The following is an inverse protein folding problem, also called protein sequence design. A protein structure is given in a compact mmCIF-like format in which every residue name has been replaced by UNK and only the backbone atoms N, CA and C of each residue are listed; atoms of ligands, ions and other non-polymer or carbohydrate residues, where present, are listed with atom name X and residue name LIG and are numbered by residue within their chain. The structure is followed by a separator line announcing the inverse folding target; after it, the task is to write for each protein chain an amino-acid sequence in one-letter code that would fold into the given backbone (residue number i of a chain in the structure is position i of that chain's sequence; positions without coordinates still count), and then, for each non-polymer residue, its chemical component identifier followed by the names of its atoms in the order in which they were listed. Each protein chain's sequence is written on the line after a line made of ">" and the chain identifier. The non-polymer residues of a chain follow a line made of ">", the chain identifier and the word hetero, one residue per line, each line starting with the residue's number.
data_IF_944416193158
#
_entry.id   IF_944416193158
#
_cell.length_a   1.000
_cell.length_b   1.000
_cell.length_c   1.000
_cell.angle_alpha   90.00
_cell.angle_beta   90.00
_cell.angle_gamma   90.00
#
_symmetry.space_group_name_H-M   'P 1'
#
loop_
_entity.id
_entity.type
_entity.pdbx_description
1 polymer ?
#
# COMPACT_ATOMS: atom_id res chain seq x y z
N UNK A 1 3.58 11.86 -26.11
CA UNK A 1 3.36 10.40 -25.56
C UNK A 1 2.76 10.67 -23.81
N UNK A 2 1.88 10.15 -23.62
CA UNK A 2 1.07 10.56 -22.62
C UNK A 2 1.66 9.45 -21.66
N UNK A 3 2.66 10.26 -20.23
CA UNK A 3 3.23 8.87 -19.44
C UNK A 3 1.97 8.77 -18.28
N UNK A 4 1.85 7.41 -17.71
CA UNK A 4 1.12 7.00 -16.83
C UNK A 4 1.82 7.49 -15.69
N UNK A 5 1.23 8.14 -14.67
CA UNK A 5 1.49 8.32 -13.19
C UNK A 5 1.90 7.34 -12.66
N UNK A 6 3.03 6.97 -11.37
CA UNK A 6 2.88 5.94 -10.40
C UNK A 6 2.27 6.61 -9.19
N UNK A 7 1.76 6.08 -8.50
CA UNK A 7 2.13 6.67 -7.28
C UNK A 7 3.59 5.23 -6.14
N UNK A 8 4.08 5.45 -5.40
CA UNK A 8 4.56 5.12 -5.02
C UNK A 8 4.52 5.05 -3.23
N UNK A 9 4.14 4.24 -2.54
CA UNK A 9 4.38 4.09 -1.41
C UNK A 9 5.23 2.70 -0.74
N UNK A 10 5.83 3.29 0.72
CA UNK A 10 6.51 2.36 1.62
C UNK A 10 5.86 1.07 1.65
N UNK A 11 6.74 -0.18 2.70
CA UNK A 11 5.24 -1.40 2.73
C UNK A 11 4.03 -1.26 3.39
N UNK A 12 3.45 -1.61 3.47
CA UNK A 12 1.92 -1.37 4.29
C UNK A 12 2.42 -1.66 6.16
N UNK A 13 2.72 -0.67 6.47
CA UNK A 13 2.99 -0.91 7.68
C UNK A 13 1.40 -1.45 8.83
N UNK A 14 0.77 -1.51 8.30
CA UNK A 14 -0.44 -2.29 8.42
C UNK A 14 -0.27 -3.78 8.26
N UNK A 15 0.72 -4.50 8.12
CA UNK A 15 0.65 -5.79 7.70
C UNK A 15 0.83 -6.69 8.66
N UNK A 16 1.56 -5.92 9.58
CA UNK A 16 2.15 -6.93 11.40
C UNK A 16 1.43 -5.70 12.27
N UNK A 17 0.50 -4.58 12.09
CA UNK A 17 -0.35 -4.66 13.12
C UNK A 17 -1.11 -5.25 13.94
N UNK A 18 -1.14 -4.87 15.13
CA UNK A 18 -2.11 -5.62 16.17
C UNK A 18 -2.81 -4.92 16.47
N UNK A 19 -4.18 -5.65 16.63
CA UNK A 19 -5.24 -5.03 17.37
C UNK A 19 -5.46 -5.34 18.59
N UNK A 20 -6.96 -5.01 19.49
CA UNK A 20 -7.12 -5.45 20.72
C UNK A 20 -8.07 -6.17 20.27
N UNK A 21 -8.76 -6.80 18.98
CA UNK A 21 -9.71 -7.46 19.01
C UNK A 21 -9.71 -8.59 17.64
N UNK A 22 -8.25 -8.12 17.29
CA UNK A 22 -8.00 -9.09 15.76
C UNK A 22 -6.19 -9.27 15.22
N UNK A 23 -5.69 -9.95 14.84
CA UNK A 23 -4.36 -10.16 14.50
C UNK A 23 -4.79 -8.93 13.03
N UNK A 24 -3.07 -8.77 12.15
CA UNK A 24 -3.09 -8.09 11.30
C UNK A 24 -3.22 -9.06 10.01
N UNK A 25 -3.80 -10.28 9.86
CA UNK A 25 -4.37 -10.83 8.86
C UNK A 25 -5.97 -10.42 8.85
N UNK A 26 -6.70 -10.48 10.08
CA UNK A 26 -8.16 -9.88 9.81
C UNK A 26 -8.17 -8.87 9.40
N UNK A 27 -7.23 -7.48 9.18
CA UNK A 27 -7.72 -5.81 8.58
C UNK A 27 -7.91 -6.46 6.98
N UNK A 28 -7.88 -7.13 6.29
CA UNK A 28 -8.80 -7.09 4.82
C UNK A 28 -10.31 -8.04 5.35
N UNK A 29 -11.21 -7.38 4.63
CA UNK A 29 -12.34 -7.38 4.67
C UNK A 29 -13.52 -7.54 6.29
N UNK A 30 -12.81 -6.29 6.33
CA UNK A 30 -13.75 -6.34 8.02
C UNK A 30 -14.89 -5.79 7.71
N UNK A 31 -16.15 -6.50 8.24
CA UNK A 31 -17.06 -5.52 8.82
C UNK A 31 -17.60 -5.58 10.23
N UNK A 32 -17.72 -4.08 10.08
CA UNK A 32 -18.21 -3.40 11.79
C UNK A 32 -19.32 -3.27 11.65
N UNK A 33 -20.42 -3.79 12.44
CA UNK A 33 -21.62 -3.08 12.77
C UNK A 33 -21.17 -2.42 14.37
N UNK A 34 -22.67 -2.21 14.78
CA UNK A 34 -22.70 -1.65 16.33
C UNK A 34 -21.84 -0.32 16.45
N UNK A 35 -22.16 0.88 15.63
CA UNK A 35 -20.93 2.06 15.55
C UNK A 35 -21.66 2.69 16.66
N UNK A 36 -21.13 3.94 16.80
CA UNK A 36 -19.14 4.28 17.08
C UNK A 36 -18.15 3.39 17.13
N UNK A 37 -17.43 2.71 16.05
CA UNK A 37 -16.30 2.03 16.68
C UNK A 37 -14.79 2.76 16.39
N UNK A 38 -14.41 2.03 17.48
CA UNK A 38 -12.77 2.84 17.54
C UNK A 38 -11.72 1.52 17.55
N UNK A 39 -10.95 1.53 16.77
CA UNK A 39 -9.82 0.44 16.35
C UNK A 39 -8.72 1.22 16.39
N UNK A 40 -7.71 0.12 17.52
CA UNK A 40 -6.33 1.24 17.73
C UNK A 40 -5.24 -0.36 16.99
N UNK A 41 -4.40 0.09 16.41
CA UNK A 41 -3.75 -0.68 15.38
C UNK A 41 -2.41 -0.22 16.17
N UNK A 42 -1.70 -0.92 16.52
CA UNK A 42 -0.38 -1.08 16.66
C UNK A 42 0.78 -1.61 16.36
N UNK A 43 1.34 -0.65 15.37
CA UNK A 43 2.49 -0.89 14.62
C UNK A 43 3.77 -1.61 15.05
N UNK A 44 3.86 -2.99 14.80
CA UNK A 44 5.00 -3.97 14.95
C UNK A 44 5.98 -3.90 14.03
N UNK A 45 7.14 -4.95 14.04
CA UNK A 45 7.78 -5.54 13.31
C UNK A 45 7.58 -6.67 12.72
N UNK A 46 7.97 -7.25 12.12
CA UNK A 46 8.02 -8.97 11.60
C UNK A 46 7.83 -10.07 12.87
N UNK A 47 8.55 -9.52 14.00
CA UNK A 47 8.87 -10.39 15.03
C UNK A 47 7.92 -10.02 16.23
N UNK A 48 7.00 -9.06 15.54
CA UNK A 48 6.00 -8.44 17.37
C UNK A 48 6.46 -7.64 18.11
N UNK A 49 7.79 -6.98 18.02
CA UNK A 49 7.81 -5.87 18.86
C UNK A 49 7.65 -4.50 18.11
N UNK A 50 7.10 -3.69 19.18
CA UNK A 50 6.32 -2.42 19.29
C UNK A 50 7.41 -1.48 18.56
N UNK A 51 7.22 -0.60 17.17
CA UNK A 51 8.07 -0.17 16.39
C UNK A 51 7.24 1.39 16.12
N UNK A 52 8.10 2.71 16.45
CA UNK A 52 7.45 3.65 15.34
C UNK A 52 7.77 3.93 14.01
N UNK A 53 6.99 4.25 13.16
CA UNK A 53 7.15 4.55 11.83
C UNK A 53 7.28 5.67 11.83
N UNK A 54 7.64 6.07 10.29
CA UNK A 54 6.49 7.16 10.09
C UNK A 54 5.93 6.92 8.64
N UNK A 55 5.33 7.91 9.05
CA UNK A 55 3.67 7.33 8.56
C UNK A 55 3.08 8.95 8.25
N UNK A 56 2.48 9.12 6.82
CA UNK A 56 1.89 10.62 5.99
C UNK A 56 0.39 9.94 5.44
N UNK A 57 0.51 8.60 5.01
CA UNK A 57 -0.46 8.18 3.97
C UNK A 57 -1.30 7.07 5.23
N UNK A 58 -3.09 7.37 4.52
CA UNK A 58 -3.71 6.29 4.94
C UNK A 58 -4.44 5.75 3.25
N UNK A 59 -4.65 3.98 3.50
CA UNK A 59 -5.13 3.52 2.04
C UNK A 59 -6.33 2.74 2.42
N UNK A 60 -7.41 3.16 2.49
CA UNK A 60 -8.51 2.42 2.46
C UNK A 60 -9.24 1.38 0.90
N UNK A 61 -9.13 0.47 0.27
CA UNK A 61 -9.85 -0.02 -0.37
C UNK A 61 -10.97 -0.80 0.13
N UNK A 62 -12.20 -0.97 -1.23
CA UNK A 62 -13.33 -1.55 -0.60
C UNK A 62 -13.92 -1.01 0.33
N UNK A 63 -14.13 0.39 0.41
CA UNK A 63 -14.81 0.74 1.54
C UNK A 63 -16.10 1.49 1.25
N UNK A 64 -16.87 1.76 2.67
CA UNK A 64 -18.11 2.15 2.28
C UNK A 64 -18.05 3.35 3.42
N UNK A 65 -17.05 3.27 4.28
CA UNK A 65 -16.86 4.92 5.18
C UNK A 65 -17.13 5.95 4.24
N UNK A 66 -18.11 6.57 5.51
CA UNK A 66 -18.55 8.09 4.66
C UNK A 66 -17.49 9.15 5.35
N UNK A 67 -17.54 9.46 6.88
CA UNK A 67 -16.86 9.89 7.21
C UNK A 67 -15.51 9.00 8.81
N UNK A 68 -14.42 9.63 9.00
CA UNK A 68 -13.79 8.75 10.48
C UNK A 68 -12.48 9.90 10.86
N UNK A 69 -12.40 9.74 11.61
CA UNK A 69 -10.91 10.12 12.17
C UNK A 69 -9.99 9.27 12.58
N UNK A 70 -8.62 9.89 12.12
CA UNK A 70 -7.49 9.16 12.62
C UNK A 70 -6.86 9.95 13.62
N UNK A 71 -6.36 9.49 14.25
CA UNK A 71 -5.46 10.03 15.77
C UNK A 71 -3.80 9.23 15.35
N UNK A 72 -2.65 9.72 15.66
CA UNK A 72 -1.60 9.15 15.97
C UNK A 72 -0.60 9.14 17.67
N UNK A 73 -0.82 7.90 18.15
CA UNK A 73 0.02 7.56 19.52
C UNK A 73 1.14 8.79 19.32
N UNK A 74 1.89 9.45 20.28
CA UNK A 74 2.63 9.70 20.50
C UNK A 74 2.77 10.14 22.46
N UNK A 75 4.49 9.54 22.76
CA UNK A 75 4.52 9.84 24.32
C UNK A 75 3.12 8.98 25.36
N UNK A 76 2.10 8.49 24.68
CA UNK A 76 0.95 7.88 25.47
C UNK A 76 -0.32 8.52 25.38
N UNK A 77 -0.05 9.77 24.12
CA UNK A 77 -0.92 10.16 24.20
C UNK A 77 -1.73 9.92 22.76
N UNK A 78 -3.24 10.48 22.47
CA UNK A 78 -3.63 10.53 20.49
C UNK A 78 -3.82 11.57 20.75
N UNK A 79 -2.91 11.95 19.51
CA UNK A 79 -3.22 13.21 18.43
C UNK A 79 -3.99 13.41 17.14
N UNK A 80 -4.76 14.24 16.70
CA UNK A 80 -5.28 14.19 15.69
C UNK A 80 -4.13 14.35 14.77
N UNK A 81 -5.05 13.50 13.32
CA UNK A 81 -3.62 13.28 12.59
C UNK A 81 -4.74 13.23 10.94
N UNK A 82 -5.65 12.72 10.40
CA UNK A 82 -6.23 12.83 9.51
C UNK A 82 -7.58 12.89 9.14
N UNK A 83 -8.77 13.32 9.15
CA UNK A 83 -10.17 13.41 8.98
C UNK A 83 -10.58 13.10 7.53
N UNK A 84 -11.37 11.76 7.50
CA UNK A 84 -12.19 11.65 6.26
C UNK A 84 -13.75 12.42 6.39
N UNK A 85 -14.13 12.78 5.16
CA UNK A 85 -15.75 13.37 5.68
C UNK A 85 -16.14 13.71 4.11
N UNK A 86 -17.65 12.92 4.32
CA UNK A 86 -18.38 12.76 2.87
C UNK A 86 -17.60 12.16 2.02
N UNK A 87 -17.18 11.03 2.23
CA UNK A 87 -16.49 10.20 1.26
C UNK A 87 -17.38 9.47 0.29
N UNK A 88 -17.45 9.69 -0.82
CA UNK A 88 -18.61 8.02 -1.59
C UNK A 88 -17.55 7.00 -2.35
N UNK A 89 -16.46 7.18 -2.26
CA UNK A 89 -15.44 6.39 -3.21
C UNK A 89 -15.16 5.26 -2.18
N UNK A 90 -14.83 4.22 -3.24
CA UNK A 90 -14.52 2.73 -2.65
C UNK A 90 -13.05 2.52 -2.23
N UNK A 91 -12.22 3.40 -3.14
CA UNK A 91 -11.24 3.38 -2.63
C UNK A 91 -10.29 4.67 -1.70
N UNK A 92 -10.00 5.09 -0.88
CA UNK A 92 -9.78 6.23 -0.42
C UNK A 92 -7.77 6.45 -0.09
N UNK A 93 -7.70 7.45 -0.55
CA UNK A 93 -6.14 7.66 -0.36
C UNK A 93 -6.06 9.41 -0.08
N UNK A 94 -6.01 8.93 1.64
CA UNK A 94 -5.18 10.08 2.32
C UNK A 94 -3.88 10.60 2.49
N UNK A 95 -4.07 11.69 2.07
CA UNK A 95 -1.93 12.26 2.59
C UNK A 95 -1.56 13.32 3.40
N UNK A 96 -1.29 13.29 4.58
CA UNK A 96 -0.39 14.40 5.01
C UNK A 96 0.67 14.93 4.61
N UNK A 97 0.90 16.39 4.63
CA UNK A 97 1.76 16.72 3.93
C UNK A 97 3.22 16.53 4.96
N UNK A 98 2.91 16.75 6.44
CA UNK A 98 3.40 16.27 7.27
C UNK A 98 3.64 15.09 8.26
N UNK A 99 4.72 14.01 7.59
CA UNK A 99 4.74 12.90 8.31
C UNK A 99 4.88 12.85 9.61
N UNK A 100 3.86 11.70 10.31
CA UNK A 100 3.93 11.44 11.63
C UNK A 100 4.88 10.50 12.14
N UNK A 101 5.35 10.15 13.13
CA UNK A 101 6.24 9.22 13.92
C UNK A 101 5.21 8.78 15.05
N UNK A 102 4.61 7.35 14.89
CA UNK A 102 4.11 6.70 15.64
C UNK A 102 4.11 5.20 15.75
N UNK A 103 3.92 4.90 17.09
CA UNK A 103 3.92 3.13 17.60
C UNK A 103 2.36 2.80 16.93
N UNK A 104 1.56 3.41 17.42
CA UNK A 104 0.09 3.32 17.18
C UNK A 104 -0.83 4.08 16.60
N UNK A 105 -2.04 3.64 15.87
CA UNK A 105 -2.57 4.63 15.19
C UNK A 105 -4.34 4.34 15.33
N UNK A 106 -5.42 5.33 15.61
CA UNK A 106 -6.58 5.07 16.60
C UNK A 106 -7.37 5.40 14.82
N UNK A 107 -8.35 4.60 14.51
CA UNK A 107 -9.32 4.98 13.88
C UNK A 107 -10.40 4.81 14.15
N UNK A 108 -11.39 5.68 14.33
CA UNK A 108 -12.50 6.60 15.04
C UNK A 108 -13.71 6.63 13.65
N UNK A 109 -14.77 5.49 13.88
CA UNK A 109 -15.60 5.84 12.90
C UNK A 109 -17.37 6.06 13.54
N UNK A 110 -17.21 7.06 13.15
CA UNK A 110 -18.79 7.57 14.04
C UNK A 110 -20.18 6.94 13.26
N UNK A 111 -21.26 6.74 14.20
CA UNK A 111 -22.47 6.57 13.76
C UNK A 111 -22.90 7.38 13.28
N UNK A 112 -22.34 8.89 13.35
CA UNK A 112 -23.28 10.20 12.32
C UNK A 112 -22.84 9.94 10.60
N UNK A 113 -23.45 9.80 9.71
CA UNK A 113 -23.42 9.96 8.35
C UNK A 113 -22.95 8.34 7.99
N UNK A 114 -22.17 7.76 8.67
CA UNK A 114 -21.92 6.64 8.55
C UNK A 114 -22.96 4.96 7.78
N UNK A 115 -23.63 4.31 7.27
CA UNK A 115 -24.15 3.01 7.38
C UNK A 115 -23.86 2.30 8.73
N UNK A 116 -25.02 1.45 8.86
CA UNK A 116 -25.36 0.81 9.52
C UNK A 116 -24.40 -0.29 10.01
N UNK A 117 -23.97 -0.78 8.86
CA UNK A 117 -22.29 -1.73 8.31
C UNK A 117 -21.72 -1.25 7.80
N UNK A 118 -20.18 -1.10 8.02
CA UNK A 118 -19.22 -0.01 7.44
C UNK A 118 -18.61 -1.41 7.01
N UNK A 119 -17.83 -1.34 5.59
CA UNK A 119 -16.98 -2.76 5.12
C UNK A 119 -15.11 -1.58 5.02
N UNK A 120 -14.29 -2.64 5.11
CA UNK A 120 -13.18 -2.01 4.90
C UNK A 120 -12.54 -3.19 4.18
N UNK A 121 -12.31 -3.36 3.12
CA UNK A 121 -11.68 -4.56 2.16
C UNK A 121 -10.26 -4.63 2.63
N UNK A 122 -9.68 -3.51 2.47
CA UNK A 122 -8.16 -3.74 2.88
C UNK A 122 -7.63 -2.03 3.71
N UNK A 123 -7.20 -2.21 4.76
CA UNK A 123 -6.86 -0.93 5.42
C UNK A 123 -5.29 -0.88 5.30
N UNK A 124 -4.59 0.02 4.65
CA UNK A 124 -2.97 0.58 4.99
C UNK A 124 -2.07 1.37 5.37
N UNK A 125 -1.56 1.44 6.07
CA UNK A 125 -0.84 2.87 6.56
C UNK A 125 0.98 3.03 5.71
N UNK A 126 0.81 4.00 5.59
CA UNK A 126 2.00 3.78 4.40
C UNK A 126 3.23 5.29 4.81
N UNK A 127 4.40 5.18 4.41
CA UNK A 127 4.78 6.78 4.16
C UNK A 127 5.08 6.88 2.33
N UNK A 128 4.39 8.28 2.10
CA UNK A 128 4.54 8.25 0.64
C UNK A 128 5.75 8.66 0.44
N UNK A 129 6.46 7.73 -0.76
CA UNK A 129 7.94 7.90 -1.42
C UNK A 129 7.89 9.09 -2.79
N UNK A 130 6.68 9.16 -3.64
CA UNK A 130 6.93 9.67 -4.76
C UNK A 130 6.06 9.46 -5.43
N UNK A 131 5.45 10.67 -6.78
CA UNK A 131 5.01 10.30 -7.71
C UNK A 131 5.92 10.33 -8.83
N UNK A 132 6.17 9.33 -10.13
CA UNK A 132 7.05 8.90 -11.01
C UNK A 132 5.80 8.51 -12.59
N UNK A 133 6.48 9.17 -13.28
CA UNK A 133 5.72 9.01 -14.75
C UNK A 133 6.57 7.58 -15.26
N UNK A 134 6.38 6.44 -15.26
CA UNK A 134 6.56 5.16 -16.09
C UNK A 134 6.45 5.51 -17.57
N UNK A 135 8.08 5.01 -18.21
CA UNK A 135 8.02 5.24 -19.37
C UNK A 135 6.98 4.42 -20.20
N UNK A 136 6.77 4.56 -21.75
CA UNK A 136 5.69 3.96 -22.79
C UNK A 136 6.21 1.89 -22.82
N UNK A 137 7.62 1.94 -22.77
CA UNK A 137 8.13 0.28 -22.88
C UNK A 137 7.96 -0.08 -21.13
N UNK A 138 7.35 0.33 -20.32
CA UNK A 138 7.01 -0.36 -19.49
C UNK A 138 6.42 -1.94 -19.63
N UNK A 139 6.66 -2.92 -19.05
CA UNK A 139 5.59 -3.86 -19.44
C UNK A 139 4.71 -4.55 -18.39
N UNK A 140 3.61 -4.62 -18.54
CA UNK A 140 2.81 -5.46 -17.32
C UNK A 140 2.33 -6.83 -17.76
N UNK A 141 2.65 -7.67 -16.70
CA UNK A 141 2.22 -8.95 -16.88
C UNK A 141 1.18 -9.93 -15.72
N UNK A 142 0.15 -10.50 -16.43
CA UNK A 142 -0.48 -11.02 -14.96
C UNK A 142 0.15 -12.74 -15.52
N UNK A 143 0.79 -13.08 -14.54
CA UNK A 143 0.86 -14.65 -14.86
C UNK A 143 0.18 -15.57 -13.99
N UNK A 144 -0.89 -16.23 -14.88
CA UNK A 144 -1.87 -16.50 -14.29
C UNK A 144 -0.64 -18.25 -13.73
N UNK A 145 -0.52 -18.25 -12.59
CA UNK A 145 0.12 -19.06 -11.74
C UNK A 145 -1.26 -20.70 -12.16
N UNK A 146 -1.07 -21.13 -13.31
CA UNK A 146 -2.49 -22.52 -13.42
C UNK A 146 -1.39 -23.38 -14.32
N UNK A 147 -1.46 -24.68 -13.74
CA UNK A 147 -0.78 -26.05 -14.15
C UNK A 147 -1.99 -26.75 -13.75
N UNK A 148 -1.30 -28.34 -14.05
CA UNK A 148 -2.08 -29.78 -13.87
C UNK A 148 -1.13 -30.48 -14.09
N UNK A 149 -1.64 -31.33 -12.73
CA UNK A 149 -0.70 -32.45 -12.59
C UNK A 149 -1.70 -33.40 -12.11
N UNK A 150 -0.89 -34.79 -12.79
CA UNK A 150 -1.75 -36.54 -13.02
C UNK A 150 -1.34 -37.31 -11.05
N UNK A 151 -2.66 -37.47 -10.93
CA UNK A 151 -2.49 -38.08 -9.61
C UNK A 151 -2.27 -39.61 -9.92
N UNK A 152 -1.65 -40.56 -9.25
CA UNK A 152 -1.51 -41.66 -8.82
C UNK A 152 -2.92 -42.23 -9.41
N UNK A 153 -3.69 -42.09 -9.23
CA UNK A 153 -4.87 -42.85 -9.73
C UNK A 153 -5.17 -42.45 -11.09
N UNK A 154 -4.65 -41.68 -11.79
CA UNK A 154 -4.30 -41.21 -13.29
C UNK A 154 -5.35 -40.23 -13.58
N UNK A 155 -6.09 -39.47 -12.73
CA UNK A 155 -6.65 -38.48 -13.05
C UNK A 155 -5.62 -37.07 -12.62
N UNK A 156 -6.07 -36.19 -13.58
CA UNK A 156 -6.07 -34.85 -14.31
C UNK A 156 -6.37 -33.49 -13.38
N UNK A 157 -5.80 -33.30 -12.32
CA UNK A 157 -6.00 -32.03 -11.33
C UNK A 157 -5.55 -31.21 -12.11
N UNK A 158 -6.47 -30.13 -12.32
CA UNK A 158 -6.33 -28.60 -12.50
C UNK A 158 -5.95 -28.14 -11.84
N UNK A 159 -5.21 -27.04 -11.19
CA UNK A 159 -5.23 -25.87 -9.99
C UNK A 159 -4.72 -24.32 -10.83
N UNK A 160 -5.59 -23.63 -10.94
CA UNK A 160 -5.54 -22.38 -11.13
C UNK A 160 -5.94 -21.30 -10.13
N UNK A 161 -4.62 -20.98 -9.86
CA UNK A 161 -4.77 -19.46 -8.81
C UNK A 161 -4.97 -17.89 -9.66
N UNK A 162 -5.45 -17.54 -8.96
CA UNK A 162 -5.12 -16.13 -9.11
C UNK A 162 -3.77 -15.76 -9.71
N UNK A 163 -4.02 -14.72 -11.32
CA UNK A 163 -3.07 -14.08 -11.71
C UNK A 163 -1.70 -12.91 -10.51
N UNK A 164 -0.76 -13.36 -10.87
CA UNK A 164 -0.03 -12.45 -9.70
C UNK A 164 0.39 -11.14 -11.06
N UNK A 165 0.62 -10.64 -10.20
CA UNK A 165 0.67 -8.84 -11.17
C UNK A 165 2.61 -9.25 -11.41
N UNK A 166 2.89 -8.39 -12.26
CA UNK A 166 4.32 -8.91 -12.49
C UNK A 166 4.16 -7.29 -13.72
N UNK A 167 5.85 -6.31 -13.09
CA UNK A 167 5.77 -5.43 -13.78
C UNK A 167 7.33 -5.60 -13.92
N UNK A 168 7.91 -4.64 -15.28
CA UNK A 168 9.06 -4.03 -15.11
C UNK A 168 9.34 -2.40 -15.83
N UNK A 169 8.91 -1.65 -14.79
CA UNK A 169 8.93 -0.42 -14.59
C UNK A 169 10.08 0.60 -15.01
N UNK A 170 10.05 1.04 -15.89
CA UNK A 170 10.90 2.04 -16.73
C UNK A 170 10.72 3.42 -16.00
N UNK A 171 12.07 4.37 -15.78
CA UNK A 171 11.44 5.70 -14.85
C UNK A 171 12.54 6.25 -15.69
N UNK A 172 12.32 7.30 -16.10
CA UNK A 172 13.53 8.79 -16.80
C UNK A 172 13.26 9.42 -16.32
N UNK A 173 14.41 10.58 -16.17
CA UNK A 173 14.39 11.50 -15.82
C UNK A 173 14.04 12.01 -14.39
N UNK A 174 14.67 11.00 -13.65
CA UNK A 174 14.21 10.84 -11.68
C UNK A 174 15.90 12.08 -11.00
N UNK A 175 14.76 12.94 -10.11
CA UNK A 175 15.86 13.32 -9.30
C UNK A 175 16.50 12.80 -9.04
N UNK A 176 17.59 13.36 -8.41
CA UNK A 176 18.86 12.57 -6.94
C UNK A 176 18.21 11.99 -6.37
N UNK A 177 17.50 13.35 -5.57
CA UNK A 177 16.36 12.92 -4.12
C UNK A 177 16.02 11.70 -4.19
N UNK A 178 14.87 11.58 -4.97
CA UNK A 178 13.86 10.80 -5.39
C UNK A 178 14.01 9.48 -5.68
N UNK A 179 15.35 9.37 -6.52
CA UNK A 179 16.31 8.23 -6.65
C UNK A 179 16.26 7.68 -5.55
N UNK A 180 17.66 8.56 -4.51
CA UNK A 180 17.79 7.99 -3.28
C UNK A 180 17.04 7.43 -2.47
N UNK A 181 15.49 8.23 -2.19
CA UNK A 181 14.78 8.31 -1.18
C UNK A 181 13.85 6.93 -1.98
N UNK A 182 13.80 6.42 -2.74
CA UNK A 182 12.88 5.35 -3.30
C UNK A 182 14.05 3.89 -3.20
N UNK A 183 15.66 4.53 -3.59
CA UNK A 183 16.43 3.20 -3.88
C UNK A 183 16.67 2.55 -2.15
N UNK A 184 16.52 3.67 -1.16
CA UNK A 184 16.59 3.04 0.20
C UNK A 184 15.75 2.64 0.84
N UNK A 185 13.96 2.78 0.39
CA UNK A 185 13.21 2.22 0.63
C UNK A 185 13.56 0.87 0.25
N UNK A 186 13.46 0.20 -0.83
CA UNK A 186 13.53 -0.70 -1.44
C UNK A 186 14.87 -1.90 -0.83
N UNK A 187 16.07 -1.19 -0.61
CA UNK A 187 17.06 -1.94 0.15
C UNK A 187 16.56 -1.82 1.77
N UNK A 188 15.73 -1.26 2.25
CA UNK A 188 15.46 -1.20 3.35
C UNK A 188 14.86 -2.78 3.55
N UNK A 189 13.26 -2.97 2.81
CA UNK A 189 12.55 -3.04 3.39
C UNK A 189 12.11 -4.50 1.93
N UNK A 190 12.78 -4.37 0.66
CA UNK A 190 12.79 -5.36 -0.72
C UNK A 190 10.81 -5.22 -0.91
N UNK A 191 10.28 -4.33 -0.20
CA UNK A 191 8.75 -4.36 -0.21
C UNK A 191 8.38 -2.87 -0.61
N UNK A 192 7.59 -2.52 -1.42
CA UNK A 192 7.26 -1.45 -1.98
C UNK A 192 5.14 -1.63 -1.98
N UNK A 193 4.05 -0.71 -2.38
CA UNK A 193 3.24 -0.55 -2.97
C UNK A 193 2.95 0.23 -3.90
N UNK A 194 2.63 -0.12 -4.99
CA UNK A 194 2.54 0.61 -6.27
C UNK A 194 1.19 0.79 -6.71
N UNK A 195 0.61 2.07 -7.43
CA UNK A 195 -0.06 2.12 -7.27
C UNK A 195 -0.65 2.60 -8.69
N UNK A 196 -0.69 2.05 -9.72
CA UNK A 196 -1.24 2.51 -11.16
C UNK A 196 -1.33 3.66 -11.10
N UNK A 197 -1.86 4.90 -11.77
CA UNK A 197 -2.31 5.56 -11.54
C UNK A 197 -3.19 5.94 -13.13
N UNK A 198 -4.57 4.77 -13.36
CA UNK A 198 -5.05 4.87 -14.92
C UNK A 198 -5.86 5.53 -15.07
N UNK A 199 -6.01 7.00 -15.85
CA UNK A 199 -7.34 7.75 -15.39
C UNK A 199 -7.86 7.97 -13.86
N UNK A 200 -7.11 8.51 -13.35
CA UNK A 200 -7.30 8.92 -11.78
C UNK A 200 -8.51 8.18 -11.64
N UNK A 201 -8.58 6.81 -11.82
CA UNK A 201 -9.21 5.48 -11.05
C UNK A 201 -8.42 4.85 -10.31
N UNK A 202 -8.29 4.29 -8.90
CA UNK A 202 -7.36 3.78 -7.89
C UNK A 202 -7.81 2.01 -8.72
N UNK A 203 -8.35 1.97 -9.67
CA UNK A 203 -8.70 0.59 -9.25
C UNK A 203 -8.02 -0.41 -9.20
N UNK A 204 -6.90 -0.49 -8.82
CA UNK A 204 -5.27 -1.52 -8.38
C UNK A 204 -4.41 -0.98 -7.50
N UNK A 205 -4.49 -1.90 -6.37
CA UNK A 205 -3.30 -1.83 -5.72
C UNK A 205 -2.48 -1.95 -5.64
N UNK A 206 -0.87 -2.60 -6.08
CA UNK A 206 -0.45 -3.60 -5.57
C UNK A 206 0.60 -3.56 -5.01
N UNK A 207 0.94 -4.48 -3.62
CA UNK A 207 2.06 -4.46 -2.34
C UNK A 207 2.78 -5.46 -3.10
N UNK A 208 4.27 -5.05 -3.66
CA UNK A 208 4.60 -5.74 -4.50
C UNK A 208 5.99 -5.96 -3.87
N UNK A 209 6.87 -6.95 -4.05
CA UNK A 209 8.63 -7.15 -3.67
C UNK A 209 8.80 -6.91 -4.93
N UNK A 210 10.04 -6.23 -4.63
CA UNK A 210 11.40 -5.68 -5.70
C UNK A 210 12.55 -6.10 -5.48
N UNK A 211 13.03 -6.78 -6.48
CA UNK A 211 14.60 -6.81 -6.72
C UNK A 211 15.38 -6.01 -5.38
N UNK A 212 16.22 -6.25 -5.02
CA UNK A 212 17.29 -5.09 -4.04
C UNK A 212 18.16 -4.88 -4.74
N UNK A 213 18.62 -5.47 -6.09
CA UNK A 213 19.58 -4.78 -7.07
C UNK A 213 18.61 -4.12 -7.71
N UNK A 214 18.75 -2.37 -7.68
CA UNK A 214 17.53 -2.01 -8.25
C UNK A 214 18.94 -1.31 -9.73
N UNK A 215 18.74 -1.61 -10.58
CA UNK A 215 19.47 -1.06 -11.95
C UNK A 215 19.07 0.34 -12.62
N UNK A 216 20.02 0.63 -12.27
CA UNK A 216 19.91 2.48 -12.84
C UNK A 216 21.25 3.09 -13.58
N UNK A 217 21.02 3.96 -14.59
CA UNK A 217 21.58 4.68 -15.07
C UNK A 217 22.07 6.13 -14.58
N UNK A 218 22.59 6.72 -14.98
CA UNK A 218 23.40 8.00 -14.45
C UNK A 218 23.37 8.83 -16.06
N UNK A 219 22.18 10.18 -15.98
CA UNK A 219 22.79 11.03 -17.48
C UNK A 219 23.61 12.20 -16.82
N UNK A 220 25.11 12.46 -17.17
CA UNK A 220 26.37 12.95 -16.39
C UNK A 220 26.18 14.20 -17.01
N UNK A 221 25.52 14.68 -17.82
CA UNK A 221 25.10 16.09 -18.52
C UNK A 221 23.98 16.71 -17.68
N UNK A 222 22.63 15.86 -17.38
CA UNK A 222 22.07 16.44 -16.38
C UNK A 222 21.34 16.34 -15.09
N UNK A 223 22.36 15.30 -14.62
CA UNK A 223 22.43 14.98 -13.14
C UNK A 223 20.86 13.81 -13.00
N UNK A 224 20.29 13.40 -13.71
CA UNK A 224 19.07 12.89 -13.93
C UNK A 224 19.43 11.35 -14.13
N UNK A 225 18.46 10.36 -13.70
CA UNK A 225 18.36 9.05 -13.25
C UNK A 225 17.59 8.24 -13.90
N UNK A 226 18.32 7.03 -14.52
CA UNK A 226 17.31 6.18 -15.21
C UNK A 226 16.95 5.30 -14.35
N UNK A 227 15.70 5.09 -14.13
CA UNK A 227 15.60 3.51 -12.76
C UNK A 227 14.96 2.73 -13.41
N UNK A 228 15.05 1.31 -13.62
CA UNK A 228 14.77 -0.19 -14.12
C UNK A 228 13.93 -0.68 -12.60
N UNK A 229 12.65 -0.61 -12.23
CA UNK A 229 12.45 -1.76 -11.48
C UNK A 229 11.83 -3.17 -11.62
N UNK A 230 12.36 -4.22 -11.09
CA UNK A 230 11.10 -5.16 -11.17
C UNK A 230 10.31 -5.52 -10.03
N UNK A 231 9.18 -5.13 -10.18
CA UNK A 231 8.35 -5.89 -9.21
C UNK A 231 7.07 -7.00 -9.34
N UNK A 232 6.80 -7.52 -8.34
CA UNK A 232 5.97 -9.04 -8.64
C UNK A 232 5.42 -8.63 -7.26
N UNK A 233 3.94 -8.67 -7.39
CA UNK A 233 2.89 -8.75 -5.98
C UNK A 233 3.06 -10.03 -5.07
N UNK A 234 2.72 -9.55 -4.01
CA UNK A 234 3.01 -10.66 -2.84
C UNK A 234 2.12 -11.73 -2.99
#
# INVERSE_FOLDING_TARGET
>A
MIREPYIFLSQNYAKYAENETASAASFKNLELSSLPRVLTFYLTDKYGNYINRSIDTLLLEDTNIVSATLEYEKDGQYYPWLTLSGNADTTVLLKDPFPVSACAIRLTIPEEHNPDVVTIGKLGFYKYLCDLCAETDSSFKVDANSGSYRTLSGDIVYYGDYGKWESKIKISNLPKEQFETLSQEVKDTSELTIIPFKDFDFSAVYECYLDPQIEYEVNRKTELYELKLEAQEL
#
